data_IF_043092386113
#
_entry.id   IF_043092386113
#
_cell.length_a   1.000
_cell.length_b   1.000
_cell.length_c   1.000
_cell.angle_alpha   90.00
_cell.angle_beta   90.00
_cell.angle_gamma   90.00
#
_symmetry.space_group_name_H-M   'P 1'
#
loop_
_entity.id
_entity.type
_entity.pdbx_description
1 polymer ?
#
# COMPACT_ATOMS: atom_id res chain seq x y z
N UNK A 1 -4.64 33.84 63.25
CA UNK A 1 -3.38 34.38 63.77
C UNK A 1 -2.52 33.03 64.09
N UNK A 2 -1.37 33.31 63.19
CA UNK A 2 -0.92 33.57 62.26
C UNK A 2 0.02 32.45 61.57
N UNK A 3 0.49 32.76 59.89
CA UNK A 3 1.23 32.39 59.05
C UNK A 3 2.11 32.16 59.67
N UNK A 4 3.74 31.75 58.90
CA UNK A 4 4.85 32.35 57.92
C UNK A 4 4.79 31.68 56.89
N UNK A 5 4.37 32.18 55.46
CA UNK A 5 5.50 33.08 54.78
C UNK A 5 6.75 31.84 54.03
N UNK A 6 6.20 31.56 52.58
CA UNK A 6 6.47 32.36 51.14
C UNK A 6 8.31 33.09 51.40
N UNK A 7 8.41 31.85 50.52
CA UNK A 7 9.51 32.70 49.22
C UNK A 7 9.17 32.44 47.84
N UNK A 8 9.27 33.27 47.08
CA UNK A 8 9.40 32.89 45.81
C UNK A 8 10.04 33.61 44.98
N UNK A 9 10.47 33.65 43.35
CA UNK A 9 11.15 34.28 42.64
C UNK A 9 12.74 34.53 42.62
N UNK A 10 13.53 34.56 41.84
CA UNK A 10 13.03 34.52 40.34
C UNK A 10 14.53 34.16 39.63
N UNK A 11 14.75 34.61 38.12
CA UNK A 11 15.81 34.01 37.37
C UNK A 11 16.39 35.07 37.27
N UNK A 12 17.43 34.77 35.34
CA UNK A 12 18.68 35.07 35.09
C UNK A 12 19.96 34.99 35.15
N UNK A 13 20.48 33.90 34.22
CA UNK A 13 21.79 34.08 34.11
C UNK A 13 22.18 33.77 32.51
N UNK A 14 21.96 34.94 31.75
CA UNK A 14 22.15 34.78 30.49
C UNK A 14 23.87 35.06 30.46
N UNK A 15 24.90 34.24 29.42
CA UNK A 15 26.18 34.88 29.46
C UNK A 15 26.32 33.95 28.10
N UNK A 16 26.28 35.17 26.56
CA UNK A 16 26.74 34.62 25.15
C UNK A 16 28.36 34.91 25.23
N UNK A 17 28.49 35.11 24.18
CA UNK A 17 30.49 35.28 23.52
C UNK A 17 31.13 33.87 23.66
N UNK A 18 32.09 33.52 22.54
CA UNK A 18 32.68 34.16 22.05
C UNK A 18 33.41 33.58 20.39
N UNK A 19 33.33 34.15 19.19
CA UNK A 19 32.96 34.50 17.67
C UNK A 19 34.99 33.59 17.48
N UNK A 20 35.47 33.07 16.49
CA UNK A 20 36.43 33.18 15.89
C UNK A 20 36.56 32.13 14.50
N UNK A 21 36.46 33.23 13.40
CA UNK A 21 36.22 33.11 12.32
C UNK A 21 38.06 32.20 11.83
N UNK A 22 38.02 31.72 10.85
CA UNK A 22 39.22 31.08 10.25
C UNK A 22 39.24 30.79 8.96
N UNK A 23 40.11 31.20 7.66
CA UNK A 23 40.74 31.33 6.63
C UNK A 23 40.09 30.71 5.64
N UNK A 24 40.21 31.77 4.44
CA UNK A 24 39.99 31.04 3.36
C UNK A 24 40.91 29.83 2.49
N UNK A 25 39.98 28.66 1.66
CA UNK A 25 41.32 28.06 1.00
C UNK A 25 40.35 27.78 -0.18
N UNK A 26 40.96 28.80 -1.22
CA UNK A 26 40.64 28.68 -2.83
C UNK A 26 41.09 27.24 -3.47
N UNK A 27 40.81 26.57 -4.09
CA UNK A 27 41.02 26.26 -5.80
C UNK A 27 40.00 25.80 -6.41
N UNK A 28 39.74 26.71 -7.58
CA UNK A 28 38.62 26.17 -8.64
C UNK A 28 39.22 25.07 -9.24
N UNK A 29 38.14 24.91 -9.94
CA UNK A 29 38.16 23.83 -11.49
C UNK A 29 37.15 23.52 -11.94
N UNK A 30 36.39 24.33 -13.07
CA UNK A 30 35.59 24.01 -13.94
C UNK A 30 35.63 22.76 -14.63
N UNK A 31 35.18 21.71 -14.96
CA UNK A 31 34.25 21.06 -15.84
C UNK A 31 33.08 20.73 -16.23
N UNK A 32 32.16 21.36 -17.20
CA UNK A 32 31.43 21.26 -18.19
C UNK A 32 30.33 20.56 -18.02
N UNK A 33 28.42 20.90 -17.74
CA UNK A 33 27.67 20.61 -16.94
C UNK A 33 26.77 19.73 -18.74
N UNK A 34 27.15 18.85 -19.30
CA UNK A 34 26.31 17.57 -19.98
C UNK A 34 25.35 16.64 -19.05
N UNK A 35 23.81 17.35 -19.31
CA UNK A 35 22.70 16.64 -18.40
C UNK A 35 22.08 15.64 -19.98
N UNK A 36 22.18 14.56 -19.82
CA UNK A 36 21.65 13.14 -20.71
C UNK A 36 20.50 13.03 -20.28
N UNK A 37 18.93 13.58 -20.72
CA UNK A 37 18.07 13.07 -19.99
C UNK A 37 17.15 12.05 -20.54
N UNK A 38 17.99 10.52 -20.58
CA UNK A 38 17.28 9.16 -20.72
C UNK A 38 18.15 8.52 -19.87
N UNK A 39 17.67 8.55 -18.38
CA UNK A 39 17.83 7.50 -17.81
C UNK A 39 17.05 6.90 -16.33
N UNK A 40 15.92 7.22 -17.18
CA UNK A 40 14.59 6.15 -16.39
C UNK A 40 14.32 4.18 -16.48
N UNK A 41 15.52 3.91 -15.78
CA UNK A 41 15.84 2.54 -15.30
C UNK A 41 16.78 2.28 -13.82
N UNK A 42 15.95 1.17 -13.34
CA UNK A 42 16.19 0.90 -11.73
C UNK A 42 16.54 -0.08 -11.76
N UNK A 43 18.20 -0.48 -11.57
CA UNK A 43 19.06 -2.24 -11.51
C UNK A 43 17.99 -3.23 -11.08
N UNK A 44 17.66 -4.04 -11.45
CA UNK A 44 17.43 -4.93 -10.70
C UNK A 44 18.92 -5.88 -10.71
N UNK A 45 18.87 -6.33 -9.53
CA UNK A 45 20.31 -7.29 -9.26
C UNK A 45 19.62 -8.83 -9.86
N UNK A 46 20.40 -8.83 -10.92
CA UNK A 46 20.68 -10.15 -11.80
C UNK A 46 22.09 -10.86 -11.14
N UNK A 47 21.61 -11.90 -10.52
CA UNK A 47 22.57 -13.45 -10.43
C UNK A 47 22.13 -13.85 -11.44
N UNK A 48 22.92 -14.29 -12.69
CA UNK A 48 22.63 -14.93 -13.97
C UNK A 48 23.22 -16.33 -13.52
N UNK A 49 22.56 -17.47 -14.06
CA UNK A 49 22.85 -18.98 -14.24
C UNK A 49 23.70 -18.92 -15.54
N UNK A 50 24.48 -19.66 -15.78
CA UNK A 50 25.03 -19.91 -17.16
C UNK A 50 24.17 -20.86 -17.89
N UNK A 51 25.02 -20.37 -19.06
CA UNK A 51 24.02 -21.02 -20.44
C UNK A 51 23.74 -22.31 -20.63
N UNK A 52 23.33 -23.01 -20.67
CA UNK A 52 23.42 -24.63 -21.54
C UNK A 52 22.95 -24.13 -23.35
N UNK A 53 23.43 -24.89 -23.92
CA UNK A 53 23.27 -24.60 -25.76
C UNK A 53 22.30 -25.34 -25.85
N UNK A 54 21.65 -24.77 -27.59
CA UNK A 54 20.38 -25.11 -27.57
C UNK A 54 20.34 -26.70 -28.75
N UNK A 55 19.49 -27.32 -28.42
CA UNK A 55 19.40 -28.65 -28.83
C UNK A 55 18.28 -27.98 -30.18
N UNK A 56 18.45 -28.19 -31.14
CA UNK A 56 17.53 -28.09 -32.22
C UNK A 56 15.81 -28.57 -31.91
N UNK A 57 14.87 -28.00 -32.58
CA UNK A 57 13.92 -28.96 -32.18
C UNK A 57 13.68 -29.30 -33.33
N UNK A 58 12.91 -31.13 -33.41
CA UNK A 58 12.03 -31.57 -33.97
C UNK A 58 10.41 -31.18 -34.07
N UNK A 59 9.75 -31.47 -35.30
CA UNK A 59 8.30 -30.89 -35.40
C UNK A 59 7.51 -31.40 -34.72
N UNK A 60 7.70 -31.23 -33.80
CA UNK A 60 6.40 -31.81 -32.82
C UNK A 60 5.16 -30.59 -32.07
N UNK A 61 4.47 -30.03 -32.59
CA UNK A 61 3.76 -28.96 -32.06
C UNK A 61 3.30 -29.24 -31.18
N UNK A 62 3.97 -29.33 -29.96
CA UNK A 62 4.05 -28.73 -28.26
C UNK A 62 2.83 -28.31 -27.87
N UNK A 63 1.81 -28.87 -27.39
CA UNK A 63 0.57 -27.96 -26.59
C UNK A 63 1.11 -27.44 -25.22
N UNK A 64 1.35 -26.25 -25.54
CA UNK A 64 1.66 -25.41 -23.69
C UNK A 64 1.23 -26.07 -22.63
N UNK A 65 2.07 -26.42 -21.81
CA UNK A 65 1.55 -26.97 -21.08
C UNK A 65 1.18 -25.51 -19.86
N UNK A 66 0.26 -25.40 -18.70
CA UNK A 66 -0.21 -25.24 -18.46
C UNK A 66 0.95 -24.65 -17.13
N UNK A 67 1.26 -22.55 -17.33
CA UNK A 67 1.94 -22.19 -16.63
C UNK A 67 2.31 -22.42 -15.07
N UNK A 68 2.63 -23.32 -14.47
CA UNK A 68 2.37 -23.94 -13.01
C UNK A 68 2.68 -22.37 -12.34
N UNK A 69 1.44 -21.50 -11.54
CA UNK A 69 1.55 -20.46 -10.82
C UNK A 69 1.61 -21.06 -9.39
N UNK A 70 2.40 -20.36 -8.71
CA UNK A 70 2.17 -20.41 -7.28
C UNK A 70 1.76 -19.90 -6.69
N UNK A 71 1.68 -20.23 -4.93
CA UNK A 71 0.15 -19.66 -3.86
C UNK A 71 1.46 -18.83 -3.39
N UNK A 72 0.66 -17.40 -2.93
CA UNK A 72 1.82 -16.55 -2.16
C UNK A 72 1.34 -16.39 -0.81
N UNK A 73 2.04 -15.94 0.14
CA UNK A 73 1.60 -14.80 1.38
C UNK A 73 2.21 -13.92 1.49
N UNK A 74 1.46 -12.79 1.29
CA UNK A 74 1.78 -11.54 1.28
C UNK A 74 1.71 -10.68 2.75
N UNK A 75 2.79 -10.82 3.14
CA UNK A 75 3.29 -9.61 4.50
C UNK A 75 2.84 -7.55 4.42
N UNK A 76 2.25 -7.57 4.96
CA UNK A 76 2.53 -6.18 5.61
C UNK A 76 4.16 -6.73 6.90
N UNK A 77 4.98 -5.74 6.48
CA UNK A 77 6.34 -5.40 7.59
C UNK A 77 6.20 -5.28 9.01
N UNK A 78 5.62 -3.76 8.81
CA UNK A 78 5.87 -2.93 10.19
C UNK A 78 4.65 -3.19 11.11
N UNK A 79 4.87 -3.47 12.47
CA UNK A 79 3.71 -4.39 13.56
C UNK A 79 3.10 -5.71 13.09
N UNK A 80 3.72 -6.36 11.87
CA UNK A 80 3.41 -7.73 10.99
C UNK A 80 4.44 -8.95 11.18
N UNK A 81 5.60 -8.40 10.44
CA UNK A 81 6.95 -9.18 10.81
C UNK A 81 7.92 -8.07 12.15
N UNK A 82 7.62 -7.16 11.81
CA UNK A 82 8.82 -6.56 13.12
C UNK A 82 7.69 -5.22 13.63
N UNK A 83 9.08 -4.92 14.51
CA UNK A 83 8.10 -4.09 15.67
C UNK A 83 8.20 -2.32 14.56
N UNK A 84 7.35 -1.50 15.23
CA UNK A 84 7.11 -0.21 14.41
C UNK A 84 7.38 0.34 15.46
N UNK A 85 8.24 1.23 15.66
CA UNK A 85 8.67 2.37 16.32
C UNK A 85 8.10 3.74 16.45
N UNK A 86 7.17 3.85 15.26
CA UNK A 86 6.64 4.97 13.87
C UNK A 86 8.12 5.41 13.25
N UNK A 87 8.08 5.43 12.12
CA UNK A 87 8.52 5.78 11.05
C UNK A 87 10.42 5.15 11.24
N UNK A 88 10.28 3.93 11.23
CA UNK A 88 11.61 3.00 11.15
C UNK A 88 12.40 3.51 10.33
N UNK A 89 13.64 4.34 10.57
CA UNK A 89 14.19 4.92 9.51
C UNK A 89 16.37 4.38 10.28
N UNK A 90 16.29 3.46 11.21
CA UNK A 90 17.65 3.08 11.57
C UNK A 90 17.36 1.62 11.39
N UNK A 91 18.65 0.73 10.64
CA UNK A 91 18.59 -0.58 10.56
C UNK A 91 18.97 -1.03 11.78
N UNK A 92 19.74 -0.41 12.30
CA UNK A 92 19.54 -1.25 14.26
C UNK A 92 18.30 -1.38 14.83
N UNK A 93 17.10 -0.77 14.60
CA UNK A 93 16.27 -0.77 15.47
C UNK A 93 15.03 -1.77 14.63
N UNK A 94 15.66 -2.27 13.69
CA UNK A 94 14.90 -3.69 13.45
C UNK A 94 14.68 -4.82 14.33
N UNK A 95 13.48 -5.27 14.81
CA UNK A 95 13.52 -6.47 15.30
C UNK A 95 12.04 -7.23 14.71
N UNK A 96 12.43 -8.27 14.82
CA UNK A 96 11.35 -9.17 14.15
C UNK A 96 10.28 -9.39 15.34
N UNK A 97 9.30 -9.30 14.82
CA UNK A 97 8.15 -9.64 16.15
C UNK A 97 7.84 -11.21 16.61
N UNK A 98 7.82 -11.70 17.94
CA UNK A 98 7.90 -13.07 18.11
C UNK A 98 7.02 -14.25 17.58
N UNK A 99 7.88 -15.03 16.79
CA UNK A 99 7.28 -15.94 15.38
C UNK A 99 7.64 -15.45 14.18
N UNK A 100 7.91 -14.16 14.00
CA UNK A 100 7.74 -13.89 12.82
C UNK A 100 8.66 -14.99 12.04
N UNK A 101 9.88 -15.25 12.41
CA UNK A 101 10.80 -15.98 11.40
C UNK A 101 9.95 -17.38 11.20
N UNK A 102 9.30 -17.80 12.50
CA UNK A 102 8.71 -19.23 12.18
C UNK A 102 7.83 -19.37 11.33
N UNK A 103 6.58 -18.26 11.42
CA UNK A 103 5.75 -18.03 10.56
C UNK A 103 6.18 -18.17 9.03
N UNK A 104 7.16 -17.22 9.01
CA UNK A 104 7.81 -17.47 7.34
C UNK A 104 8.33 -18.82 6.74
N UNK A 105 9.13 -19.54 7.63
CA UNK A 105 9.62 -20.31 7.63
C UNK A 105 8.76 -21.68 7.08
N UNK A 106 8.25 -21.84 8.32
CA UNK A 106 6.56 -22.98 7.90
C UNK A 106 5.79 -22.91 6.83
N UNK A 107 5.53 -21.06 6.33
CA UNK A 107 4.74 -20.75 4.95
C UNK A 107 5.74 -21.23 4.08
N UNK A 108 6.84 -20.57 4.19
CA UNK A 108 7.97 -21.53 2.73
C UNK A 108 8.14 -23.38 2.77
N UNK A 109 8.25 -23.89 3.90
CA UNK A 109 7.75 -25.40 4.05
C UNK A 109 6.50 -25.79 3.46
N UNK A 110 5.63 -24.98 3.93
CA UNK A 110 4.12 -25.40 2.51
C UNK A 110 4.34 -25.16 1.18
N UNK A 111 5.14 -24.85 0.85
CA UNK A 111 5.35 -24.52 -0.82
C UNK A 111 4.77 -22.78 -0.94
N UNK A 112 4.17 -22.08 -0.01
CA UNK A 112 3.88 -21.35 -0.45
C UNK A 112 5.31 -19.51 -0.12
N UNK A 113 5.23 -18.52 -1.73
CA UNK A 113 6.16 -17.69 -1.53
C UNK A 113 5.86 -17.01 -0.55
N UNK A 114 6.77 -15.98 0.20
CA UNK A 114 6.53 -15.19 1.31
C UNK A 114 7.32 -14.11 1.09
N UNK A 115 6.01 -12.80 0.82
CA UNK A 115 6.25 -11.88 -0.02
C UNK A 115 6.07 -10.54 0.98
N UNK A 116 6.94 -9.71 1.25
CA UNK A 116 6.43 -8.54 1.63
C UNK A 116 6.08 -7.47 1.09
N UNK A 117 4.85 -6.39 0.97
CA UNK A 117 4.29 -5.43 0.53
C UNK A 117 3.73 -4.35 1.30
N UNK A 118 4.69 -3.68 1.59
CA UNK A 118 4.47 -2.37 2.57
C UNK A 118 4.49 -1.22 2.19
N UNK A 119 3.48 -0.17 2.65
CA UNK A 119 3.59 1.34 2.77
C UNK A 119 4.74 2.05 3.47
N UNK A 120 5.50 2.62 2.61
CA UNK A 120 6.57 3.23 2.93
C UNK A 120 6.35 4.63 2.89
N UNK A 121 5.93 5.54 2.87
CA UNK A 121 5.27 7.06 3.29
C UNK A 121 6.88 7.66 4.07
N UNK A 122 7.60 7.17 4.66
CA UNK A 122 8.66 7.97 5.52
C UNK A 122 9.42 8.88 3.98
N UNK A 123 8.98 7.90 2.96
CA UNK A 123 10.24 8.63 1.94
C UNK A 123 9.68 10.01 1.13
N UNK A 124 8.39 9.54 0.98
CA UNK A 124 7.53 10.93 0.28
C UNK A 124 7.70 12.04 1.66
N UNK A 125 7.74 11.72 2.88
CA UNK A 125 7.92 12.92 3.96
C UNK A 125 9.48 13.18 4.21
N UNK A 126 9.75 12.54 3.71
CA UNK A 126 11.73 12.79 3.24
C UNK A 126 12.20 12.58 4.88
N UNK A 127 11.55 11.36 5.95
CA UNK A 127 12.35 10.80 6.45
C UNK A 127 13.59 10.01 7.04
N UNK A 128 13.60 9.86 5.64
CA UNK A 128 14.74 8.69 5.00
C UNK A 128 14.52 8.49 3.65
N UNK A 129 16.02 8.24 3.25
CA UNK A 129 15.94 7.91 1.75
C UNK A 129 15.75 6.34 1.37
N UNK A 130 15.71 6.06 -0.42
CA UNK A 130 15.81 4.86 -0.26
C UNK A 130 16.94 3.77 0.01
N UNK A 131 18.29 4.56 0.61
CA UNK A 131 19.59 4.13 0.69
C UNK A 131 19.47 3.42 1.84
N UNK A 132 18.89 3.93 2.86
CA UNK A 132 18.34 3.71 4.12
C UNK A 132 17.46 2.95 4.60
N UNK A 133 16.24 2.31 3.50
CA UNK A 133 15.25 1.55 3.27
C UNK A 133 15.65 0.68 3.07
N UNK A 134 16.71 0.37 2.05
CA UNK A 134 17.19 -0.85 1.29
C UNK A 134 18.04 -1.69 2.56
N UNK A 135 19.10 -0.80 3.62
CA UNK A 135 19.52 -1.01 4.58
C UNK A 135 19.13 -1.90 5.75
N UNK A 136 17.47 -1.04 5.74
CA UNK A 136 16.35 -1.81 6.84
C UNK A 136 15.58 -3.19 5.93
N UNK A 137 15.82 -3.23 5.03
CA UNK A 137 15.49 -4.65 4.27
C UNK A 137 16.17 -5.70 4.36
N UNK A 138 17.57 -5.06 4.04
CA UNK A 138 18.97 -6.14 4.24
C UNK A 138 18.86 -6.50 5.87
N UNK A 139 18.82 -6.03 6.74
CA UNK A 139 19.05 -6.06 8.12
C UNK A 139 17.85 -7.42 8.19
N UNK A 140 16.24 -6.83 7.57
CA UNK A 140 14.97 -7.58 8.12
C UNK A 140 15.86 -9.41 7.29
N UNK A 141 16.01 -8.93 6.15
CA UNK A 141 16.50 -10.58 5.72
C UNK A 141 17.50 -11.35 6.41
N UNK A 142 18.22 -10.57 7.13
CA UNK A 142 19.78 -11.08 7.92
C UNK A 142 19.06 -11.50 8.98
N UNK A 143 17.56 -11.05 9.73
CA UNK A 143 17.72 -11.64 11.00
C UNK A 143 16.32 -12.71 10.31
N UNK A 144 16.13 -12.90 9.21
CA UNK A 144 15.32 -13.94 9.34
C UNK A 144 16.24 -14.99 8.94
N UNK A 145 16.95 -14.95 8.14
CA UNK A 145 17.76 -15.76 7.33
C UNK A 145 18.58 -16.54 8.55
N UNK A 146 18.83 -15.58 10.09
CA UNK A 146 19.46 -16.41 11.17
C UNK A 146 18.45 -17.22 11.66
N UNK A 147 17.63 -17.50 11.46
CA UNK A 147 16.19 -18.35 11.78
C UNK A 147 15.80 -19.37 10.89
N UNK A 148 16.62 -19.50 9.64
CA UNK A 148 16.29 -20.47 8.23
C UNK A 148 14.91 -20.02 7.58
N UNK A 149 14.47 -18.04 7.73
CA UNK A 149 13.22 -18.41 7.28
C UNK A 149 14.34 -17.28 6.38
N UNK A 150 12.89 -17.30 4.46
CA UNK A 150 13.39 -16.61 3.76
C UNK A 150 12.31 -15.58 3.10
N UNK A 151 12.15 -14.58 2.38
CA UNK A 151 11.60 -13.92 1.84
C UNK A 151 12.00 -13.81 0.29
N UNK A 152 11.13 -14.14 -0.59
CA UNK A 152 10.92 -14.76 -1.69
C UNK A 152 11.35 -12.93 -2.78
N UNK A 153 10.56 -12.03 -2.08
CA UNK A 153 10.66 -10.57 -2.64
C UNK A 153 10.21 -9.79 -1.26
N UNK A 154 10.22 -8.50 -1.74
CA UNK A 154 9.44 -6.90 -1.17
C UNK A 154 9.18 -6.12 -2.22
N UNK A 155 8.11 -5.28 -2.05
CA UNK A 155 7.42 -4.97 -2.70
C UNK A 155 6.91 -3.85 -1.69
N UNK A 156 6.98 -2.32 -1.86
CA UNK A 156 6.98 -1.51 -1.23
C UNK A 156 6.22 -0.30 -2.25
N UNK A 157 5.64 0.92 -1.20
CA UNK A 157 4.96 2.33 -2.06
C UNK A 157 5.40 3.21 -1.47
N UNK A 158 6.59 4.19 -2.02
CA UNK A 158 6.59 5.62 -1.65
C UNK A 158 6.07 6.30 -1.92
N UNK A 159 5.02 6.65 -2.37
CA UNK A 159 4.52 7.47 -2.65
C UNK A 159 3.23 7.90 -1.76
N UNK A 160 3.15 9.45 -1.45
CA UNK A 160 2.09 9.79 -0.88
C UNK A 160 1.65 11.16 -1.18
N UNK A 161 0.25 11.01 -1.34
CA UNK A 161 -0.05 12.79 -1.50
C UNK A 161 -0.51 13.24 -0.75
N UNK A 162 -0.89 14.92 -0.30
CA UNK A 162 -0.96 16.12 0.27
C UNK A 162 0.04 16.90 0.90
N UNK A 163 -0.17 17.61 1.69
CA UNK A 163 0.98 18.47 2.09
C UNK A 163 2.38 17.87 2.86
N UNK A 164 1.86 16.59 3.40
CA UNK A 164 2.75 15.94 4.17
C UNK A 164 4.07 14.85 3.87
N UNK A 165 3.93 14.67 2.02
CA UNK A 165 4.80 14.55 1.35
C UNK A 165 6.22 15.65 0.50
N UNK A 166 6.54 15.84 1.39
CA UNK A 166 7.61 16.93 1.44
C UNK A 166 8.34 16.79 0.12
N UNK A 167 9.13 15.55 -0.33
CA UNK A 167 9.67 15.26 -1.15
C UNK A 167 9.12 14.94 -2.33
N UNK A 168 8.89 16.00 -3.61
CA UNK A 168 8.28 15.72 -4.44
C UNK A 168 8.41 14.72 -5.64
N UNK A 169 9.31 14.09 -5.63
CA UNK A 169 9.42 12.72 -6.30
C UNK A 169 8.61 11.92 -6.38
N UNK A 170 7.86 11.88 -4.86
CA UNK A 170 7.08 10.77 -4.47
C UNK A 170 5.58 11.60 -3.90
N UNK A 171 5.00 12.53 -3.87
CA UNK A 171 4.20 13.36 -3.87
C UNK A 171 3.11 13.24 -5.19
N UNK A 172 2.42 11.98 -5.12
CA UNK A 172 1.69 11.35 -6.04
C UNK A 172 0.61 10.53 -4.93
N UNK A 173 -0.73 10.44 -5.86
CA UNK A 173 -1.36 9.32 -5.39
C UNK A 173 -1.07 8.68 -6.58
N UNK A 174 -1.02 6.88 -6.00
CA UNK A 174 -0.47 5.89 -6.65
C UNK A 174 -1.42 4.48 -6.36
N UNK A 175 -1.26 3.42 -7.20
CA UNK A 175 -1.72 2.40 -7.24
C UNK A 175 -1.18 1.30 -6.18
N UNK A 176 -0.20 1.67 -6.42
CA UNK A 176 0.84 1.06 -5.41
C UNK A 176 0.48 0.76 -3.85
N UNK A 177 -0.21 3.06 -3.68
CA UNK A 177 -0.15 2.53 -2.01
C UNK A 177 -1.62 1.38 -1.45
N UNK A 178 -1.41 0.97 -0.39
CA UNK A 178 -2.67 0.00 0.35
C UNK A 178 -3.36 0.91 0.82
N UNK A 179 -4.81 1.43 1.09
CA UNK A 179 -5.95 -0.23 0.36
C UNK A 179 -5.86 -0.97 -1.15
N UNK A 180 -5.42 0.09 -2.07
CA UNK A 180 -5.32 -0.24 -3.48
C UNK A 180 -4.38 -1.56 -3.79
N UNK A 181 -4.99 -2.38 -4.38
CA UNK A 181 -3.95 -4.28 -4.76
C UNK A 181 -2.54 -3.77 -6.07
N UNK A 182 -2.39 -2.74 -5.65
CA UNK A 182 -1.56 -2.73 -7.24
C UNK A 182 0.28 -3.51 -6.95
N UNK A 183 0.35 -3.02 -5.58
CA UNK A 183 1.58 -4.21 -5.40
C UNK A 183 1.63 -5.48 -5.53
N UNK A 184 0.35 -6.23 -4.87
CA UNK A 184 -0.19 -7.80 -5.09
C UNK A 184 -0.10 -7.62 -6.42
N UNK A 185 -1.12 -6.58 -7.34
CA UNK A 185 -1.22 -7.09 -8.82
C UNK A 185 0.43 -7.38 -9.49
N UNK A 186 1.10 -6.44 -8.97
CA UNK A 186 2.57 -6.08 -9.62
C UNK A 186 3.60 -7.38 -9.12
N UNK A 187 3.35 -7.93 -7.98
CA UNK A 187 3.87 -9.21 -7.37
C UNK A 187 3.87 -9.97 -8.04
N UNK A 188 2.31 -10.56 -8.19
CA UNK A 188 1.63 -11.48 -9.11
C UNK A 188 2.02 -11.64 -10.61
N UNK A 189 2.01 -10.46 -11.72
CA UNK A 189 3.02 -10.31 -12.45
C UNK A 189 3.72 -10.76 -13.00
N UNK A 190 4.99 -10.24 -12.13
CA UNK A 190 6.60 -10.32 -12.12
C UNK A 190 7.08 -11.83 -11.33
N UNK A 191 6.13 -12.38 -10.50
CA UNK A 191 6.31 -13.54 -10.07
C UNK A 191 5.33 -14.96 -10.20
N UNK A 192 4.38 -14.75 -11.14
CA UNK A 192 3.40 -15.89 -11.73
C UNK A 192 2.78 -16.43 -10.73
N UNK A 193 2.24 -15.30 -10.17
CA UNK A 193 1.34 -15.65 -8.46
C UNK A 193 0.27 -15.99 -8.99
N UNK A 194 -0.52 -17.23 -8.16
CA UNK A 194 -2.00 -17.12 -8.49
C UNK A 194 -2.76 -16.44 -7.03
N UNK A 195 -3.18 -14.78 -7.45
CA UNK A 195 -3.91 -14.33 -6.37
C UNK A 195 -5.04 -14.79 -5.39
N UNK A 196 -5.98 -15.85 -6.05
CA UNK A 196 -6.72 -15.94 -5.51
C UNK A 196 -6.62 -17.37 -4.72
N UNK A 197 -5.53 -17.88 -4.71
CA UNK A 197 -5.22 -18.93 -3.80
C UNK A 197 -3.98 -18.66 -2.67
N UNK A 198 -3.84 -17.15 -3.14
CA UNK A 198 -3.07 -16.34 -2.09
C UNK A 198 -3.46 -16.00 -0.74
N UNK A 199 -2.41 -15.30 -0.03
CA UNK A 199 -3.19 -14.58 1.28
C UNK A 199 -2.14 -13.77 1.32
N UNK A 200 -3.50 -12.22 2.24
CA UNK A 200 -2.71 -11.35 2.72
C UNK A 200 -2.85 -11.07 4.31
N UNK A 201 -1.94 -11.47 5.02
CA UNK A 201 -1.72 -10.92 5.92
C UNK A 201 -0.70 -9.99 7.00
N UNK A 202 -1.53 -8.97 7.42
CA UNK A 202 -1.56 -7.28 8.10
C UNK A 202 -2.08 -7.08 9.52
N UNK A 203 -1.23 -6.08 9.68
CA UNK A 203 -2.17 -5.45 11.01
C UNK A 203 -3.29 -4.26 10.74
N UNK A 204 -3.60 -3.86 10.01
CA UNK A 204 -4.23 -2.64 9.59
C UNK A 204 -5.54 -3.60 8.26
N UNK A 205 -6.76 -2.47 7.94
CA UNK A 205 -7.93 -2.27 7.73
C UNK A 205 -7.05 -2.68 5.83
N UNK A 206 -6.26 -1.39 6.07
CA UNK A 206 -5.83 -1.11 4.46
C UNK A 206 -5.43 -2.59 3.90
N UNK A 207 -4.35 -3.20 4.30
CA UNK A 207 -3.71 -4.51 4.22
C UNK A 207 -5.02 -5.24 3.91
N UNK A 208 -6.29 -5.63 4.61
CA UNK A 208 -7.25 -6.33 4.17
C UNK A 208 -7.96 -5.73 2.90
N UNK A 209 -7.96 -4.59 3.01
CA UNK A 209 -8.61 -4.19 1.59
C UNK A 209 -7.78 -4.39 0.54
N UNK A 210 -6.72 -4.13 0.20
CA UNK A 210 -5.73 -4.56 -0.71
C UNK A 210 -5.85 -5.74 -0.67
N UNK A 211 -5.41 -7.07 -0.16
CA UNK A 211 -5.99 -8.26 -0.23
C UNK A 211 -7.24 -8.70 -1.09
N UNK A 212 -8.15 -8.19 -0.26
CA UNK A 212 -9.89 -8.17 -1.01
C UNK A 212 -9.99 -7.83 -2.39
N UNK A 213 -9.32 -6.39 -2.42
CA UNK A 213 -9.40 -6.16 -4.08
C UNK A 213 -8.66 -6.47 -4.80
N UNK A 214 -7.63 -7.01 -4.50
CA UNK A 214 -6.47 -8.08 -5.49
C UNK A 214 -7.29 -9.50 -5.40
N UNK A 215 -8.22 -10.08 -4.31
CA UNK A 215 -8.73 -11.23 -5.03
C UNK A 215 -8.46 -12.28 -4.16
N UNK A 216 -6.88 -12.09 -2.77
CA UNK A 216 -6.35 -12.99 -2.06
C UNK A 216 -7.26 -12.65 -0.76
N UNK A 217 -7.41 -13.98 -0.38
CA UNK A 217 -7.56 -14.81 0.90
C UNK A 217 -6.55 -13.29 2.33
N UNK A 218 -7.49 -13.13 3.22
CA UNK A 218 -7.71 -11.66 4.15
C UNK A 218 -6.75 -12.44 5.80
N UNK A 219 -5.92 -12.06 6.23
CA UNK A 219 -6.19 -12.18 7.45
C UNK A 219 -5.52 -10.73 8.44
N UNK A 220 -6.21 -10.31 9.49
CA UNK A 220 -6.09 -9.07 10.42
C UNK A 220 -5.37 -9.87 11.80
N UNK A 221 -4.01 -9.15 12.08
CA UNK A 221 -3.46 -9.74 13.31
C UNK A 221 -3.79 -8.55 14.53
N UNK A 222 -5.06 -8.22 14.90
CA UNK A 222 -5.57 -7.46 15.16
C UNK A 222 -7.45 -7.73 15.62
N UNK A 223 -7.44 -8.48 16.29
CA UNK A 223 -8.68 -8.81 16.84
C UNK A 223 -9.88 -7.51 17.13
N UNK A 224 -9.23 -6.71 17.90
CA UNK A 224 -9.91 -5.70 18.64
C UNK A 224 -10.61 -4.18 17.59
N UNK A 225 -10.01 -4.64 15.96
CA UNK A 225 -10.14 -3.85 14.78
C UNK A 225 -11.24 -4.21 13.90
N UNK A 226 -11.11 -6.12 14.27
CA UNK A 226 -12.29 -7.18 13.13
C UNK A 226 -13.55 -6.72 12.86
N UNK A 227 -14.28 -5.77 13.65
CA UNK A 227 -15.48 -6.34 14.44
C UNK A 227 -16.14 -5.96 12.95
N UNK A 228 -16.54 -5.22 11.81
CA UNK A 228 -17.34 -4.95 10.75
C UNK A 228 -16.70 -4.62 9.41
N UNK A 229 -15.21 -5.23 9.21
CA UNK A 229 -15.10 -4.81 7.51
C UNK A 229 -15.32 -6.15 7.36
N UNK A 230 -15.50 -5.87 5.60
CA UNK A 230 -15.90 -7.13 5.03
C UNK A 230 -14.76 -7.43 4.05
N UNK A 231 -13.39 -6.75 4.29
CA UNK A 231 -12.67 -7.11 3.30
C UNK A 231 -12.01 -8.11 4.05
N UNK A 232 -12.13 -8.59 5.36
CA UNK A 232 -11.40 -9.68 6.65
C UNK A 232 -11.89 -10.51 6.41
N UNK A 233 -11.34 -11.63 5.95
CA UNK A 233 -12.11 -13.33 6.23
C UNK A 233 -11.71 -13.82 7.18
N UNK A 234 -10.33 -13.73 7.93
CA UNK A 234 -10.03 -13.94 8.77
C UNK A 234 -9.15 -13.33 9.93
N UNK A 235 -8.99 -13.50 11.33
CA UNK A 235 -8.79 -12.89 12.08
C UNK A 235 -8.16 -13.61 13.07
N UNK A 236 -6.51 -13.63 13.05
CA UNK A 236 -5.28 -13.90 13.94
C UNK A 236 -5.05 -13.38 15.46
N UNK A 237 -5.03 -13.89 16.61
CA UNK A 237 -4.35 -13.15 17.77
C UNK A 237 -3.09 -13.55 17.79
N UNK A 238 -2.23 -14.36 16.51
CA UNK A 238 -0.58 -13.97 16.44
C UNK A 238 -0.19 -14.47 15.24
N UNK A 239 0.76 -14.34 14.85
CA UNK A 239 1.37 -14.79 13.77
C UNK A 239 1.72 -16.58 13.79
N UNK A 240 1.29 -17.22 14.74
CA UNK A 240 1.23 -18.47 14.53
C UNK A 240 -0.34 -19.27 14.38
N UNK A 241 -1.10 -18.11 15.59
CA UNK A 241 -2.20 -18.28 14.41
C UNK A 241 -2.92 -18.15 13.34
N UNK A 242 -2.00 -17.32 12.75
CA UNK A 242 -2.33 -16.89 11.29
C UNK A 242 -1.75 -17.69 10.39
N UNK A 243 -0.75 -19.00 10.81
CA UNK A 243 -0.04 -19.78 9.80
C UNK A 243 -1.16 -21.00 10.02
N UNK A 244 -1.48 -21.26 11.55
CA UNK A 244 -2.49 -22.46 11.25
C UNK A 244 -3.52 -22.29 10.37
N UNK A 245 -4.48 -20.79 10.08
CA UNK A 245 -5.39 -20.90 9.43
C UNK A 245 -5.11 -20.75 8.12
N UNK A 246 -3.42 -20.34 7.71
CA UNK A 246 -3.07 -20.64 6.59
C UNK A 246 -3.43 -21.94 6.34
N UNK A 247 -2.32 -22.47 6.69
CA UNK A 247 -2.19 -23.89 6.35
C UNK A 247 -3.25 -25.03 6.49
N UNK A 248 -4.06 -24.67 7.49
CA UNK A 248 -5.73 -25.30 7.35
C UNK A 248 -6.41 -25.40 6.19
N UNK A 249 -6.59 -23.77 5.51
CA UNK A 249 -7.09 -23.81 3.97
C UNK A 249 -6.75 -23.57 2.96
N UNK A 250 -5.20 -24.04 2.89
CA UNK A 250 -4.58 -24.31 2.06
C UNK A 250 -4.60 -25.55 1.44
N UNK A 251 -4.26 -26.72 2.52
CA UNK A 251 -4.44 -28.13 2.36
C UNK A 251 -5.14 -28.69 2.21
N UNK A 252 -6.51 -28.32 2.44
CA UNK A 252 -7.98 -28.44 2.16
C UNK A 252 -8.23 -28.19 0.66
N UNK A 253 -7.40 -27.77 -0.33
CA UNK A 253 -8.00 -27.71 -1.94
C UNK A 253 -7.10 -28.86 -2.32
N UNK A 254 -6.24 -29.37 -1.56
CA UNK A 254 -5.51 -30.42 -2.48
C UNK A 254 -5.94 -31.87 -1.90
N UNK A 255 -6.79 -32.57 -0.80
CA UNK A 255 -6.96 -33.47 -0.48
C UNK A 255 -8.77 -33.27 -1.33
N UNK A 256 -9.36 -32.43 -2.23
CA UNK A 256 -10.45 -32.86 -2.83
C UNK A 256 -10.16 -33.18 -4.26
N UNK A 257 -9.16 -33.45 -4.26
CA UNK A 257 -8.89 -33.94 -5.84
C UNK A 257 -9.16 -35.68 -5.33
N UNK A 258 -9.74 -36.72 -6.33
CA UNK A 258 -9.98 -38.47 -5.65
C UNK A 258 -9.52 -38.68 -6.33
N UNK A 259 -8.65 -39.61 -5.70
CA UNK A 259 -8.09 -40.94 -6.17
C UNK A 259 -9.29 -41.60 -6.23
N UNK A 260 -9.49 -41.94 -8.05
CA UNK A 260 -10.14 -42.85 -8.70
C UNK A 260 -9.92 -43.88 -9.64
N UNK A 261 -9.84 -45.01 -10.02
CA UNK A 261 -9.24 -45.18 -11.52
C UNK A 261 -10.35 -44.72 -12.64
N UNK A 262 -8.92 -44.88 -13.48
CA UNK A 262 -10.44 -44.72 -14.89
C UNK A 262 -11.19 -45.96 -15.18
N UNK A 263 -11.87 -45.96 -16.22
CA UNK A 263 -11.95 -45.16 -17.52
C UNK A 263 -13.20 -44.64 -18.81
N UNK A 264 -12.73 -43.93 -19.42
CA UNK A 264 -13.90 -43.84 -20.61
C UNK A 264 -15.03 -42.52 -20.60
N UNK A 265 -14.33 -41.50 -21.32
CA UNK A 265 -15.45 -41.30 -22.23
C UNK A 265 -14.75 -39.90 -22.93
N UNK A 266 -14.48 -39.62 -24.27
CA UNK A 266 -13.69 -38.44 -24.81
C UNK A 266 -14.68 -37.23 -24.83
N UNK A 267 -14.23 -36.25 -25.31
CA UNK A 267 -15.30 -34.92 -25.67
C UNK A 267 -15.29 -34.36 -24.65
N UNK A 268 -14.26 -33.40 -24.02
CA UNK A 268 -14.06 -32.22 -23.07
C UNK A 268 -13.23 -31.52 -22.97
N UNK A 269 -12.26 -31.59 -24.19
CA UNK A 269 -11.26 -30.58 -24.67
C UNK A 269 -11.25 -29.37 -25.05
N UNK A 270 -12.39 -29.02 -25.73
CA UNK A 270 -12.44 -27.67 -25.76
C UNK A 270 -13.54 -26.43 -25.20
N UNK A 271 -13.98 -26.97 -23.79
CA UNK A 271 -14.71 -25.98 -22.80
C UNK A 271 -13.68 -25.28 -21.80
N UNK A 272 -12.60 -26.23 -21.36
CA UNK A 272 -11.57 -26.00 -20.57
C UNK A 272 -10.74 -24.71 -21.17
N UNK A 273 -9.88 -24.94 -22.19
CA UNK A 273 -9.46 -23.58 -22.75
C UNK A 273 -10.21 -22.00 -22.95
N UNK A 274 -11.33 -22.42 -23.34
CA UNK A 274 -12.53 -21.45 -23.81
C UNK A 274 -12.65 -20.90 -22.25
N UNK A 275 -13.03 -21.73 -21.05
CA UNK A 275 -13.13 -21.37 -19.56
C UNK A 275 -11.93 -20.54 -18.85
N UNK A 276 -10.85 -21.20 -19.44
CA UNK A 276 -9.72 -20.38 -18.74
C UNK A 276 -9.27 -18.59 -19.30
N UNK A 277 -9.30 -18.32 -20.42
CA UNK A 277 -9.26 -17.31 -20.88
C UNK A 277 -10.98 -16.97 -20.68
N UNK A 278 -11.90 -17.20 -20.23
CA UNK A 278 -12.71 -16.20 -19.92
C UNK A 278 -12.78 -16.19 -18.59
N UNK A 279 -12.06 -17.19 -17.89
CA UNK A 279 -12.05 -16.52 -16.51
C UNK A 279 -10.77 -15.53 -16.55
N UNK A 280 -10.32 -15.67 -17.37
CA UNK A 280 -9.00 -14.28 -17.33
C UNK A 280 -9.39 -12.69 -18.00
N UNK A 281 -9.99 -12.86 -18.89
CA UNK A 281 -11.52 -11.67 -18.99
C UNK A 281 -12.69 -11.47 -18.24
N UNK A 282 -12.68 -12.65 -17.63
CA UNK A 282 -14.05 -12.26 -16.24
C UNK A 282 -13.36 -11.63 -15.33
N UNK A 283 -12.18 -11.96 -15.23
CA UNK A 283 -11.27 -11.47 -13.94
C UNK A 283 -10.82 -9.93 -14.02
N UNK A 284 -10.43 -9.78 -15.68
CA UNK A 284 -10.34 -8.21 -15.53
C UNK A 284 -10.99 -7.16 -16.01
N UNK A 285 -12.43 -7.94 -16.54
CA UNK A 285 -13.48 -7.44 -16.64
C UNK A 285 -14.04 -6.75 -15.05
N UNK A 286 -13.62 -8.01 -14.20
CA UNK A 286 -14.51 -7.89 -12.60
C UNK A 286 -13.55 -6.26 -12.04
N UNK A 287 -12.02 -6.30 -12.56
CA UNK A 287 -10.85 -5.20 -12.31
C UNK A 287 -11.43 -4.12 -12.83
N UNK A 288 -11.63 -3.80 -14.08
CA UNK A 288 -12.35 -2.56 -14.54
C UNK A 288 -13.79 -2.33 -13.90
N UNK A 289 -14.59 -2.95 -13.56
CA UNK A 289 -16.33 -2.79 -13.34
C UNK A 289 -16.46 -2.65 -11.76
N UNK A 290 -14.93 -2.82 -10.92
CA UNK A 290 -14.28 -1.90 -9.67
C UNK A 290 -13.89 -0.43 -9.88
N UNK A 291 -13.00 -0.28 -11.08
CA UNK A 291 -13.38 1.13 -11.46
C UNK A 291 -14.36 2.01 -11.59
N UNK A 292 -15.12 1.64 -11.91
CA UNK A 292 -16.57 2.27 -11.62
C UNK A 292 -17.04 2.66 -9.91
N UNK A 293 -16.68 2.03 -9.35
CA UNK A 293 -16.68 2.30 -7.75
C UNK A 293 -15.77 3.16 -7.54
N UNK A 294 -14.77 3.31 -7.98
CA UNK A 294 -13.68 4.73 -7.84
C UNK A 294 -14.65 5.85 -8.55
N UNK A 295 -14.86 5.49 -9.68
CA UNK A 295 -15.64 6.83 -10.61
C UNK A 295 -16.62 7.75 -9.66
N UNK A 296 -17.46 6.85 -9.12
CA UNK A 296 -18.72 7.12 -7.78
C UNK A 296 -17.87 7.95 -6.75
N UNK A 297 -16.78 7.92 -6.63
CA UNK A 297 -15.85 8.72 -5.07
C UNK A 297 -15.70 9.91 -5.93
N UNK A 298 -15.00 9.91 -7.46
CA UNK A 298 -14.95 11.18 -8.38
C UNK A 298 -16.26 11.85 -8.04
N UNK A 299 -17.37 11.96 -8.86
CA UNK A 299 -18.91 12.50 -9.25
C UNK A 299 -18.87 12.94 -8.17
N UNK A 300 -19.35 12.47 -6.90
CA UNK A 300 -19.57 13.41 -5.44
C UNK A 300 -18.58 14.31 -4.83
N UNK A 301 -17.65 14.81 -5.22
CA UNK A 301 -16.37 15.54 -4.80
C UNK A 301 -16.46 16.48 -6.09
N UNK A 302 -17.05 16.19 -7.37
CA UNK A 302 -16.93 16.77 -8.22
C UNK A 302 -18.25 17.68 -8.05
N UNK A 303 -19.25 17.04 -7.53
CA UNK A 303 -20.76 17.50 -7.55
C UNK A 303 -20.51 18.61 -6.22
N UNK A 304 -19.62 18.37 -5.29
CA UNK A 304 -19.38 19.14 -4.48
C UNK A 304 -18.94 20.42 -4.63
N UNK A 305 -17.70 19.66 -4.96
CA UNK A 305 -17.35 21.48 -6.08
C UNK A 305 -17.81 22.38 -6.58
N UNK A 306 -18.95 21.92 -7.68
CA UNK A 306 -19.47 22.55 -8.43
C UNK A 306 -20.94 23.00 -7.71
N UNK A 307 -21.22 22.87 -6.56
CA UNK A 307 -22.20 23.23 -5.46
C UNK A 307 -21.54 24.58 -4.82
N UNK A 308 -20.54 23.61 -4.20
CA UNK A 308 -19.20 25.20 -3.66
C UNK A 308 -19.25 26.51 -4.68
N UNK A 309 -18.90 25.83 -5.65
CA UNK A 309 -18.46 27.50 -6.88
C UNK A 309 -19.83 28.03 -7.17
N UNK A 310 -21.14 27.41 -7.01
CA UNK A 310 -22.53 28.08 -6.90
C UNK A 310 -22.68 28.85 -5.48
N UNK A 311 -22.46 28.38 -4.47
CA UNK A 311 -22.55 29.32 -3.58
C UNK A 311 -21.67 30.37 -3.16
N UNK A 312 -20.55 30.14 -3.64
CA UNK A 312 -19.40 31.87 -3.87
C UNK A 312 -20.23 32.58 -4.54
N UNK A 313 -20.49 32.01 -5.61
CA UNK A 313 -21.30 33.06 -6.57
C UNK A 313 -22.27 33.35 -6.04
N UNK A 314 -23.01 33.05 -5.73
CA UNK A 314 -24.62 33.81 -4.79
C UNK A 314 -24.51 34.44 -3.97
N UNK A 315 -23.35 33.91 -3.33
CA UNK A 315 -22.51 35.11 -1.83
C UNK A 315 -21.94 36.37 -2.57
N UNK A 316 -21.09 35.98 -3.67
CA UNK A 316 -20.63 37.62 -4.57
C UNK A 316 -21.45 38.14 -4.82
N UNK A 317 -22.83 37.49 -5.79
CA UNK A 317 -23.94 38.31 -5.95
C UNK A 317 -24.57 39.08 -5.25
N UNK A 318 -25.14 38.28 -3.81
CA UNK A 318 -25.46 38.75 -2.10
C UNK A 318 -24.97 40.25 -1.85
N UNK A 319 -23.40 40.59 -1.64
CA UNK A 319 -22.83 41.39 -2.21
C UNK A 319 -23.20 42.09 -2.96
N UNK A 320 -22.99 42.35 -3.93
CA UNK A 320 -22.67 43.11 -4.78
C UNK A 320 -24.54 44.17 -4.99
N UNK A 321 -25.61 43.00 -4.79
CA UNK A 321 -26.93 43.83 -4.42
C UNK A 321 -27.08 44.29 -3.85
N UNK A 322 -26.27 44.11 -2.52
CA UNK A 322 -26.56 44.96 -1.25
C UNK A 322 -25.38 46.31 -1.82
N UNK A 323 -24.34 46.48 -2.44
CA UNK A 323 -23.82 47.77 -2.74
C UNK A 323 -24.74 48.74 -3.95
N UNK A 324 -25.54 47.92 -4.28
CA UNK A 324 -26.51 48.33 -5.81
C UNK A 324 -27.32 48.78 -4.53
N UNK A 325 -27.78 48.96 -3.39
CA UNK A 325 -28.99 49.03 -2.86
C UNK A 325 -29.89 48.67 -2.83
N UNK A 326 -30.60 47.23 -3.59
CA UNK A 326 -31.63 46.75 -3.54
C UNK A 326 -32.36 46.38 -2.42
N UNK A 327 -33.52 45.76 -2.72
CA UNK A 327 -34.78 46.29 -1.78
C UNK A 327 -34.64 45.08 -0.42
N UNK A 328 -34.58 45.36 0.92
CA UNK A 328 -33.76 44.17 1.94
C UNK A 328 -34.71 42.76 1.53
N UNK A 329 -35.94 42.79 1.15
CA UNK A 329 -36.33 41.38 1.47
C UNK A 329 -35.86 39.93 0.20
N UNK A 330 -35.57 40.96 -0.88
CA UNK A 330 -34.77 40.21 -2.37
C UNK A 330 -33.02 39.69 -1.44
N UNK A 331 -32.82 40.92 -0.46
CA UNK A 331 -31.24 40.57 0.22
C UNK A 331 -31.21 39.32 1.13
N UNK A 332 -32.39 39.27 1.69
CA UNK A 332 -32.36 38.07 2.63
C UNK A 332 -32.44 36.56 2.27
N UNK A 333 -33.66 36.47 1.16
CA UNK A 333 -34.11 35.39 0.46
C UNK A 333 -32.55 34.54 -0.47
N UNK A 334 -31.87 35.54 -0.88
CA UNK A 334 -30.17 35.01 -1.91
C UNK A 334 -29.28 34.62 -0.61
N UNK A 335 -29.39 35.35 0.71
CA UNK A 335 -28.13 35.03 1.27
C UNK A 335 -28.87 33.90 2.22
N UNK A 336 -30.23 33.51 2.09
CA UNK A 336 -30.61 32.19 2.93
C UNK A 336 -30.46 30.81 1.87
N UNK A 337 -30.57 31.28 0.50
CA UNK A 337 -30.14 30.58 -0.76
C UNK A 337 -28.38 30.11 -0.81
N UNK A 338 -27.64 31.12 -0.47
CA UNK A 338 -26.37 30.79 -0.48
C UNK A 338 -25.96 29.98 0.92
N UNK A 339 -26.75 30.11 1.81
CA UNK A 339 -26.47 29.49 2.97
C UNK A 339 -26.82 28.06 2.93
N UNK A 340 -27.77 27.61 2.13
CA UNK A 340 -28.59 26.12 1.43
C UNK A 340 -27.26 25.70 1.01
N UNK A 341 -26.98 26.31 0.16
CA UNK A 341 -25.95 25.74 -0.87
C UNK A 341 -24.81 25.04 -0.44
N UNK A 342 -24.49 26.24 0.58
CA UNK A 342 -23.38 25.92 1.44
C UNK A 342 -23.09 24.36 2.27
N UNK A 343 -24.33 24.29 3.20
CA UNK A 343 -24.72 23.31 3.89
C UNK A 343 -25.33 22.19 2.97
N UNK A 344 -25.44 21.64 1.97
CA UNK A 344 -25.50 20.97 0.97
C UNK A 344 -23.43 20.31 0.50
N UNK A 345 -22.95 21.47 -0.22
CA UNK A 345 -21.92 20.88 -0.37
C UNK A 345 -20.78 20.40 0.84
N UNK A 346 -21.08 21.08 2.44
CA UNK A 346 -20.35 20.69 2.99
C UNK A 346 -21.12 19.18 3.82
N UNK A 347 -22.31 18.78 3.61
CA UNK A 347 -22.79 17.30 3.60
C UNK A 347 -22.29 16.40 2.74
N UNK A 348 -22.19 17.16 1.30
CA UNK A 348 -21.38 16.08 0.69
C UNK A 348 -20.26 15.61 0.47
N UNK A 349 -19.38 16.64 1.28
CA UNK A 349 -17.52 16.55 1.76
C UNK A 349 -18.14 15.88 2.54
N UNK A 350 -18.93 15.94 3.84
CA UNK A 350 -18.51 15.06 4.97
C UNK A 350 -19.21 13.30 4.66
N UNK A 351 -20.04 13.24 3.56
CA UNK A 351 -20.27 11.62 3.37
C UNK A 351 -19.13 11.39 2.59
N UNK A 352 -18.20 12.30 1.77
CA UNK A 352 -17.16 11.60 1.18
C UNK A 352 -16.18 11.36 2.40
N UNK A 353 -15.84 12.46 3.58
CA UNK A 353 -14.94 12.04 4.72
C UNK A 353 -15.03 10.77 5.23
N UNK A 354 -16.32 10.31 5.49
CA UNK A 354 -16.76 9.30 6.33
C UNK A 354 -16.78 7.84 6.41
N UNK A 355 -16.13 7.45 4.94
CA UNK A 355 -16.16 6.35 4.50
C UNK A 355 -13.88 5.92 4.11
#
# INVERSE_FOLDING_TARGET
MPKPRANAADPHGHQATHIRAGSKGRLGKSLDSHVDPTASGWPVSLLSRPRAEPLRPGPDCGILSPTMTTAAVFWDRDNTLIEDPGYLHDPKHVKLLPGAAAAVRRLSQAGLENIIVTNQSGLARGLFDEATLEKIHDRLRELLAAEDARLDAIYYCPYLDGPEAVVEQYRQDSDLRKPRPGMLAKASLERKIDLAASWVVGNSLADTQAGRAAGSRTILLSPDKAAKDRSVDFVARSLDDAVEIVLKHTVGLEQAAPAGDSPAAADRQDAGAVSSTLQEILSFLRMVDRRQQADDFSLNRLVGVLVQMLAVAALVWAIFSMIRGEDYGAQIVRLLFALMLQLIALTCFSLASRR
#
